data_IF_224437870323
#
_entry.id   IF_224437870323
#
_cell.length_a   1.000
_cell.length_b   1.000
_cell.length_c   1.000
_cell.angle_alpha   90.00
_cell.angle_beta   90.00
_cell.angle_gamma   90.00
#
_symmetry.space_group_name_H-M   'P 1'
#
loop_
_entity.id
_entity.type
_entity.pdbx_description
1 polymer ?
#
# COMPACT_ATOMS: atom_id res chain seq x y z
N UNK A 1 3.02 -16.32 -3.04
CA UNK A 1 3.46 -15.89 -1.37
C UNK A 1 4.95 -14.74 -1.99
N UNK A 2 4.86 -13.69 -1.45
CA UNK A 2 5.80 -12.53 -1.37
C UNK A 2 6.86 -13.12 -0.40
N UNK A 3 8.00 -12.75 -0.71
CA UNK A 3 9.12 -12.41 0.47
C UNK A 3 9.37 -10.88 1.38
N UNK A 4 9.70 -11.24 2.66
CA UNK A 4 10.12 -10.46 3.48
C UNK A 4 11.06 -10.53 4.29
N UNK A 5 11.82 -9.26 5.17
CA UNK A 5 13.12 -9.75 5.60
C UNK A 5 13.17 -10.51 6.45
N UNK A 6 14.07 -11.55 6.48
CA UNK A 6 13.95 -12.47 7.62
C UNK A 6 12.77 -13.20 8.08
N UNK A 7 11.78 -12.89 6.87
CA UNK A 7 10.34 -13.53 7.14
C UNK A 7 9.80 -12.99 8.06
N UNK A 8 10.20 -11.60 8.14
CA UNK A 8 9.82 -10.63 9.22
C UNK A 8 7.88 -10.49 8.93
N UNK A 9 7.06 -10.77 7.81
CA UNK A 9 5.81 -10.62 7.67
C UNK A 9 4.53 -9.28 8.22
N UNK A 10 5.47 -8.18 8.11
CA UNK A 10 5.54 -7.24 9.03
C UNK A 10 4.28 -6.54 8.10
N UNK A 11 3.58 -6.58 6.93
CA UNK A 11 2.52 -6.08 6.29
C UNK A 11 1.36 -6.32 6.72
N UNK A 12 0.46 -5.25 6.89
CA UNK A 12 -0.51 -5.42 6.96
C UNK A 12 -2.08 -4.76 6.39
N UNK A 13 -3.24 -5.81 6.60
CA UNK A 13 -4.30 -5.17 5.42
C UNK A 13 -5.84 -5.01 6.74
N UNK A 14 -5.62 -3.50 6.06
CA UNK A 14 -7.44 -3.17 6.53
C UNK A 14 -8.25 -2.76 5.33
N UNK A 15 -8.97 -3.97 5.43
CA UNK A 15 -10.33 -4.25 4.05
C UNK A 15 -11.27 -3.51 4.47
N UNK A 16 -11.81 -2.39 4.36
CA UNK A 16 -12.42 -1.51 4.77
C UNK A 16 -13.84 -1.65 3.55
N UNK A 17 -14.81 -1.73 4.11
CA UNK A 17 -16.42 -2.02 2.99
C UNK A 17 -17.44 -1.22 4.05
N UNK A 18 -18.61 -1.04 3.52
CA UNK A 18 -20.01 -0.46 4.28
C UNK A 18 -19.99 0.65 4.75
N UNK A 19 -19.80 1.01 6.07
CA UNK A 19 -19.85 2.11 6.76
C UNK A 19 -18.62 2.88 6.95
N UNK A 20 -17.52 2.60 7.34
CA UNK A 20 -16.18 2.88 7.26
C UNK A 20 -15.76 3.45 5.68
N UNK A 21 -16.49 2.99 5.14
CA UNK A 21 -16.11 3.31 3.52
C UNK A 21 -15.58 5.17 3.09
N UNK A 22 -16.62 5.49 3.41
CA UNK A 22 -17.06 7.02 3.55
C UNK A 22 -15.63 7.41 4.32
N UNK A 23 -15.56 7.31 5.80
CA UNK A 23 -14.59 8.12 6.08
C UNK A 23 -13.13 7.95 5.98
N UNK A 24 -12.83 6.76 5.61
CA UNK A 24 -11.46 6.64 4.90
C UNK A 24 -11.46 7.28 3.52
N UNK A 25 -12.09 7.27 2.80
CA UNK A 25 -12.44 8.37 0.68
C UNK A 25 -12.29 9.75 1.87
N UNK A 26 -12.97 10.39 2.82
CA UNK A 26 -13.37 11.66 2.85
C UNK A 26 -11.64 11.58 3.35
N UNK A 27 -10.65 11.08 4.10
CA UNK A 27 -9.12 10.56 4.67
C UNK A 27 -8.26 10.92 3.39
N UNK A 28 -8.93 10.70 2.31
CA UNK A 28 -7.88 10.75 0.87
C UNK A 28 -7.37 12.01 0.77
N UNK A 29 -6.51 12.51 -0.42
CA UNK A 29 -6.36 13.94 -0.36
C UNK A 29 -7.86 14.20 -1.55
N UNK A 30 -7.72 15.57 -2.07
CA UNK A 30 -8.87 16.25 -2.84
C UNK A 30 -8.89 15.68 -3.91
N UNK A 31 -8.27 14.72 -4.53
CA UNK A 31 -7.95 14.52 -5.82
C UNK A 31 -8.81 12.81 -5.93
N UNK A 32 -8.33 12.36 -4.77
CA UNK A 32 -8.57 10.99 -4.29
C UNK A 32 -9.41 10.02 -4.39
N UNK A 33 -10.44 10.74 -3.71
CA UNK A 33 -12.15 10.78 -3.05
C UNK A 33 -12.56 10.60 -4.76
N UNK A 34 -12.73 10.92 -5.47
CA UNK A 34 -13.41 11.11 -7.24
C UNK A 34 -12.91 9.59 -7.81
N UNK A 35 -11.58 9.38 -7.45
CA UNK A 35 -11.26 8.49 -8.31
C UNK A 35 -11.97 6.67 -7.72
N UNK A 36 -12.42 6.98 -6.68
CA UNK A 36 -12.77 5.67 -5.42
C UNK A 36 -14.07 5.91 -5.42
N UNK A 37 -15.11 7.01 -5.67
CA UNK A 37 -16.43 7.26 -5.26
C UNK A 37 -17.42 6.13 -4.93
N UNK A 38 -17.02 5.24 -6.62
CA UNK A 38 -17.76 4.10 -6.75
C UNK A 38 -17.21 2.74 -6.40
N UNK A 39 -15.96 2.68 -5.75
CA UNK A 39 -15.11 1.62 -5.15
C UNK A 39 -16.06 1.02 -4.35
N UNK A 40 -16.03 -0.59 -3.99
CA UNK A 40 -16.97 -1.18 -3.12
C UNK A 40 -16.26 -1.38 -2.15
N UNK A 41 -14.83 -1.51 -1.83
CA UNK A 41 -13.90 -1.18 -1.01
C UNK A 41 -12.63 -0.80 -1.80
N UNK A 42 -12.03 -0.30 -0.14
CA UNK A 42 -10.76 0.16 -0.02
C UNK A 42 -10.01 -1.01 0.88
N UNK A 43 -8.63 -0.94 0.56
CA UNK A 43 -7.79 -1.70 1.00
C UNK A 43 -6.45 -0.58 1.85
N UNK A 44 -6.26 -0.88 3.40
CA UNK A 44 -5.66 0.47 3.85
C UNK A 44 -4.20 -0.73 4.22
N UNK A 45 -2.71 -0.29 3.16
CA UNK A 45 -1.79 -1.06 3.46
C UNK A 45 -1.17 -0.21 4.76
N UNK A 46 -0.58 -0.74 5.83
CA UNK A 46 -0.07 -0.64 7.07
C UNK A 46 1.29 -1.53 6.59
N UNK A 47 2.65 -1.40 7.85
CA UNK A 47 3.44 -2.04 8.12
C UNK A 47 4.03 -1.85 10.01
N UNK A 48 3.80 -3.03 10.40
CA UNK A 48 4.60 -3.20 11.57
C UNK A 48 6.35 -2.37 11.77
N UNK A 49 6.56 -1.11 12.41
CA UNK A 49 7.44 -0.64 12.63
C UNK A 49 8.79 -1.35 13.44
N UNK A 50 10.06 -0.93 13.39
CA UNK A 50 10.68 -1.11 14.01
C UNK A 50 10.92 -2.79 13.91
N UNK A 51 10.56 -3.64 12.93
CA UNK A 51 10.46 -5.48 12.78
C UNK A 51 11.60 -5.75 11.48
N UNK A 52 11.17 -5.41 10.08
CA UNK A 52 11.45 -5.68 9.12
C UNK A 52 12.97 -4.64 8.81
N UNK A 53 14.21 -4.79 8.68
CA UNK A 53 15.70 -4.51 8.60
C UNK A 53 15.59 -3.70 10.57
N UNK A 54 15.35 -4.68 11.06
CA UNK A 54 15.74 -4.89 12.27
C UNK A 54 16.33 -5.66 12.92
N UNK A 55 17.14 -5.72 14.06
CA UNK A 55 17.82 -6.67 15.24
C UNK A 55 17.01 -6.86 16.36
N UNK A 56 17.26 -7.81 17.12
CA UNK A 56 16.07 -8.24 18.29
C UNK A 56 16.03 -7.29 19.75
N UNK A 57 17.05 -6.92 19.02
CA UNK A 57 17.54 -6.00 19.78
C UNK A 57 16.98 -4.25 20.22
N UNK A 58 16.37 -4.36 18.62
CA UNK A 58 15.60 -2.88 18.13
C UNK A 58 16.42 -2.19 17.42
N UNK A 59 18.03 -2.99 17.55
CA UNK A 59 18.69 -1.84 16.55
C UNK A 59 18.73 -1.96 14.67
N UNK A 60 19.15 -0.82 14.07
CA UNK A 60 18.42 -0.89 12.93
C UNK A 60 19.82 -1.74 12.53
N UNK A 61 19.47 -2.39 11.60
CA UNK A 61 20.71 -3.31 10.50
C UNK A 61 21.02 -2.87 9.86
N UNK A 62 20.66 -2.04 9.45
CA UNK A 62 21.78 -1.17 8.38
C UNK A 62 20.95 0.26 8.03
N UNK A 63 20.92 1.36 7.36
CA UNK A 63 20.69 2.32 7.37
C UNK A 63 19.55 2.82 6.44
N UNK A 64 18.83 1.49 6.02
CA UNK A 64 17.35 1.66 5.48
C UNK A 64 16.18 1.52 6.40
N UNK A 65 16.68 0.94 7.71
CA UNK A 65 15.52 0.60 9.15
C UNK A 65 14.59 0.31 8.44
N UNK A 66 13.51 0.92 9.26
CA UNK A 66 11.96 0.52 8.23
C UNK A 66 11.84 0.82 7.28
N UNK A 67 12.98 1.12 6.39
CA UNK A 67 13.06 1.27 4.85
C UNK A 67 12.08 -0.71 4.14
N UNK A 68 13.09 -1.18 4.97
CA UNK A 68 13.06 -2.96 4.23
C UNK A 68 11.28 -3.53 4.39
N UNK A 69 10.71 -2.73 5.67
CA UNK A 69 9.43 -2.80 6.10
C UNK A 69 8.46 -2.48 5.01
N UNK A 70 8.90 -0.94 4.34
CA UNK A 70 7.88 -0.19 3.26
C UNK A 70 8.71 -1.07 1.56
N UNK A 71 9.66 -1.95 1.86
CA UNK A 71 10.30 -2.56 0.47
C UNK A 71 9.52 -3.74 0.25
N UNK A 72 8.97 -4.44 1.49
CA UNK A 72 8.52 -5.68 1.70
C UNK A 72 7.25 -5.62 1.75
N UNK A 73 5.95 -4.73 2.15
CA UNK A 73 5.04 -4.08 1.86
C UNK A 73 5.13 -4.38 0.05
N UNK A 74 5.77 -3.42 -0.40
CA UNK A 74 5.50 -3.14 -2.09
C UNK A 74 5.55 -4.34 -2.45
N UNK A 75 6.02 -5.46 -2.21
CA UNK A 75 6.19 -6.59 -3.03
C UNK A 75 4.48 -7.98 -2.63
N UNK A 76 4.51 -7.22 -1.97
CA UNK A 76 3.13 -7.71 -1.48
C UNK A 76 2.08 -7.38 -1.98
N UNK A 77 2.05 -6.12 -1.98
CA UNK A 77 1.13 -5.20 -2.16
C UNK A 77 1.20 -5.27 -3.89
N UNK A 78 2.01 -5.76 -4.81
CA UNK A 78 2.06 -6.17 -6.01
C UNK A 78 1.37 -7.38 -6.55
N UNK A 79 2.14 -8.43 -5.15
CA UNK A 79 1.33 -9.60 -5.61
C UNK A 79 -0.40 -9.41 -5.81
N UNK A 80 -0.86 -8.72 -4.42
CA UNK A 80 -2.02 -8.31 -4.66
C UNK A 80 -3.07 -7.67 -5.64
N UNK A 81 -2.29 -6.92 -6.38
CA UNK A 81 -2.56 -5.80 -7.48
C UNK A 81 -2.71 -6.70 -9.22
N UNK A 82 -1.51 -7.76 -8.96
CA UNK A 82 -2.20 -8.95 -10.26
C UNK A 82 -2.74 -9.92 -9.70
N UNK A 83 -3.38 -10.36 -8.39
CA UNK A 83 -4.24 -10.77 -8.09
C UNK A 83 -5.70 -10.40 -8.26
N UNK A 84 -5.98 -9.33 -7.73
CA UNK A 84 -6.86 -8.39 -8.39
C UNK A 84 -7.11 -8.43 -9.94
N UNK A 85 -6.19 -8.04 -10.74
CA UNK A 85 -6.30 -8.05 -12.11
C UNK A 85 -6.64 -9.64 -12.94
N UNK A 86 -5.93 -10.25 -12.40
CA UNK A 86 -6.21 -12.06 -12.51
C UNK A 86 -8.36 -12.46 -12.67
N UNK A 87 -8.74 -11.61 -11.47
CA UNK A 87 -10.34 -11.42 -10.57
C UNK A 87 -10.87 -10.72 -11.55
N UNK A 88 -10.31 -10.43 -12.44
CA UNK A 88 -10.97 -9.03 -13.16
C UNK A 88 -11.18 -7.75 -12.90
N UNK A 89 -10.82 -7.53 -11.59
CA UNK A 89 -10.90 -6.47 -11.42
C UNK A 89 -10.00 -5.40 -10.90
N UNK A 90 -10.47 -4.09 -10.76
CA UNK A 90 -9.63 -3.11 -10.98
C UNK A 90 -8.91 -2.67 -9.66
N UNK A 91 -7.85 -1.77 -9.72
CA UNK A 91 -6.76 -1.34 -8.56
C UNK A 91 -6.63 0.10 -8.52
N UNK A 92 -6.73 1.14 -7.57
CA UNK A 92 -5.63 2.22 -7.67
C UNK A 92 -5.05 2.14 -6.51
N UNK A 93 -3.74 2.47 -6.31
CA UNK A 93 -2.55 2.65 -5.32
C UNK A 93 -2.70 3.96 -5.33
N UNK A 94 -3.06 4.72 -3.77
CA UNK A 94 -3.34 6.22 -3.67
C UNK A 94 -2.03 6.31 -2.37
N UNK A 95 -1.07 7.31 -2.35
CA UNK A 95 -0.30 7.45 -1.30
C UNK A 95 -0.50 8.60 -0.77
N UNK A 96 -1.44 9.43 -1.51
CA UNK A 96 -1.74 11.18 -0.53
C UNK A 96 -2.83 10.58 0.27
N UNK A 97 -2.87 10.83 1.32
CA UNK A 97 -4.00 10.28 2.13
C UNK A 97 -3.95 11.27 3.88
N UNK A 98 -4.53 11.53 4.75
CA UNK A 98 -4.53 11.90 5.42
C UNK A 98 -4.32 10.51 7.08
N UNK A 99 -2.99 10.30 6.92
CA UNK A 99 -2.39 9.26 8.16
C UNK A 99 -3.47 8.94 9.49
N UNK A 100 -3.48 10.42 10.20
CA UNK A 100 -3.93 10.58 11.61
C UNK A 100 -5.45 10.06 11.70
N UNK A 101 -6.28 10.69 10.49
CA UNK A 101 -7.69 10.25 10.23
C UNK A 101 -7.67 8.79 9.51
N UNK A 102 -7.18 8.01 8.81
CA UNK A 102 -7.10 6.53 9.01
C UNK A 102 -6.92 6.04 9.82
N UNK A 103 -6.07 6.03 10.46
CA UNK A 103 -5.43 5.44 11.84
C UNK A 103 -6.42 5.65 13.06
N UNK A 104 -7.35 7.06 13.21
CA UNK A 104 -8.43 6.81 13.90
C UNK A 104 -9.90 6.15 13.85
N UNK A 105 -9.85 6.11 12.37
CA UNK A 105 -10.76 5.70 11.71
C UNK A 105 -11.43 3.88 11.96
N UNK A 106 -9.84 3.21 12.14
CA UNK A 106 -9.65 1.99 11.88
C UNK A 106 -8.96 1.17 12.93
N UNK A 107 -8.97 2.31 14.21
CA UNK A 107 -8.08 2.01 15.47
C UNK A 107 -6.81 1.49 15.28
N UNK A 108 -5.88 1.90 13.91
CA UNK A 108 -4.73 1.46 13.66
C UNK A 108 -3.65 1.73 14.84
N UNK A 109 -2.76 0.73 15.64
CA UNK A 109 -1.65 0.70 16.27
C UNK A 109 -0.73 2.29 16.04
N UNK A 110 -0.21 2.59 16.80
CA UNK A 110 1.01 3.44 16.63
C UNK A 110 2.23 2.58 16.61
N UNK A 111 2.02 1.80 16.67
CA UNK A 111 3.31 0.36 16.24
C UNK A 111 3.11 0.42 14.72
N UNK A 112 2.32 0.55 14.09
CA UNK A 112 1.89 0.70 12.86
C UNK A 112 1.78 1.96 12.00
N UNK A 113 2.58 1.95 10.80
CA UNK A 113 2.71 2.88 9.60
C UNK A 113 1.74 2.33 8.53
N UNK A 114 1.02 3.51 8.17
CA UNK A 114 0.00 3.59 7.13
C UNK A 114 0.53 3.74 5.96
N UNK A 115 0.96 2.72 4.91
CA UNK A 115 1.93 2.87 3.64
C UNK A 115 0.59 3.57 2.33
N UNK A 116 -0.41 2.73 2.24
CA UNK A 116 -0.76 3.03 1.02
C UNK A 116 -2.47 3.48 1.27
N UNK A 117 -3.46 2.97 0.33
CA UNK A 117 -5.29 3.17 0.26
C UNK A 117 -5.29 2.26 -0.85
N UNK A 118 -5.61 1.66 -1.17
CA UNK A 118 -5.95 0.74 -2.39
C UNK A 118 -7.20 1.02 -2.50
N UNK A 119 -8.09 1.51 -4.04
CA UNK A 119 -9.09 1.01 -4.16
C UNK A 119 -9.43 -0.45 -4.86
N UNK A 120 -10.46 -1.15 -4.68
CA UNK A 120 -10.89 -2.23 -5.54
C UNK A 120 -12.35 -2.07 -6.12
N UNK A 121 -12.50 -2.42 -7.48
CA UNK A 121 -13.41 -2.32 -7.82
C UNK A 121 -13.26 -2.60 -9.44
N UNK A 122 -14.78 -2.53 -10.21
CA UNK A 122 -14.70 -2.55 -11.89
C UNK A 122 -15.03 -1.27 -11.97
N UNK A 123 -13.64 -1.33 -13.29
CA UNK A 123 -13.76 0.05 -14.03
C UNK A 123 -14.28 0.03 -15.23
N UNK A 124 -14.79 1.17 -15.77
CA UNK A 124 -14.56 0.97 -17.18
C UNK A 124 -14.04 2.03 -17.98
N UNK A 125 -13.13 2.76 -17.16
CA UNK A 125 -11.98 3.84 -17.57
C UNK A 125 -10.91 2.83 -18.24
N UNK A 126 -10.67 3.12 -19.53
CA UNK A 126 -9.20 2.53 -20.19
C UNK A 126 -8.28 3.53 -20.18
N UNK A 127 -6.98 3.63 -19.20
CA UNK A 127 -6.16 4.71 -19.01
C UNK A 127 -5.09 4.38 -19.91
N UNK A 128 -4.45 5.31 -20.65
CA UNK A 128 -3.38 4.98 -21.12
C UNK A 128 -2.16 5.12 -20.77
N UNK A 129 -1.64 3.95 -21.06
CA UNK A 129 -0.23 3.35 -20.41
C UNK A 129 0.76 4.82 -20.46
N UNK A 130 0.89 5.06 -19.21
CA UNK A 130 2.37 5.84 -19.11
C UNK A 130 3.58 5.68 -19.74
N UNK A 131 4.06 6.40 -20.00
CA UNK A 131 5.62 6.46 -21.19
C UNK A 131 6.27 5.41 -20.32
N UNK A 132 7.05 4.80 -20.24
CA UNK A 132 8.28 4.05 -19.51
C UNK A 132 9.54 4.82 -19.52
N UNK A 133 10.46 4.94 -18.94
CA UNK A 133 11.64 5.19 -18.83
C UNK A 133 12.66 3.89 -20.05
N UNK A 134 13.23 4.46 -20.99
CA UNK A 134 14.31 3.31 -21.37
C UNK A 134 15.00 2.20 -20.78
N UNK A 135 15.98 1.37 -20.99
CA UNK A 135 16.18 0.35 -19.88
C UNK A 135 17.91 1.04 -19.46
N UNK A 136 18.51 1.56 -20.50
CA UNK A 136 19.37 2.89 -20.19
C UNK A 136 19.42 3.32 -18.99
N UNK A 137 18.23 3.87 -19.11
CA UNK A 137 18.07 5.13 -17.89
C UNK A 137 17.86 4.85 -16.21
N UNK A 138 18.03 3.20 -16.33
CA UNK A 138 17.07 2.59 -14.94
C UNK A 138 18.52 1.43 -14.83
N UNK A 139 18.92 0.97 -15.84
CA UNK A 139 19.66 -0.34 -15.64
C UNK A 139 21.19 -0.14 -16.32
N UNK A 140 22.51 -0.43 -15.13
CA UNK A 140 23.60 0.02 -15.82
C UNK A 140 24.05 -1.61 -15.91
N UNK A 141 24.82 -2.05 -16.53
CA UNK A 141 25.44 -3.99 -16.83
C UNK A 141 27.34 -3.05 -16.83
N UNK A 142 27.62 -4.11 -16.29
CA UNK A 142 29.09 -4.36 -15.76
C UNK A 142 29.78 -5.21 -15.77
#
# INVERSE_FOLDING_TARGET
>A
LAPSWKNSQVSRYYVVTGEKLADVTNALSPYNPKNVADAPALIVTAIVLNRSGYEKDGTPTNELGNGWGFYDCGLQSMNLLLKATELGLSTLVMGIRDNEKIKAVLNIPETEAVVSVIGVGYSNAEPAMPKRKAIENIAKFF
#
